data_IF_849590903565
#
_entry.id   IF_849590903565
#
_cell.length_a   1.000
_cell.length_b   1.000
_cell.length_c   1.000
_cell.angle_alpha   90.00
_cell.angle_beta   90.00
_cell.angle_gamma   90.00
#
_symmetry.space_group_name_H-M   'P 1'
#
loop_
_entity.id
_entity.type
_entity.pdbx_description
1 polymer ?
#
# COMPACT_ATOMS: atom_id res chain seq x y z
N UNK A 1 12.27 -26.12 -3.93
CA UNK A 1 12.03 -25.19 -3.24
C UNK A 1 10.75 -25.64 -2.62
N UNK A 2 10.74 -25.56 -0.96
CA UNK A 2 9.47 -26.12 -0.23
C UNK A 2 8.32 -25.05 -0.77
N UNK A 3 7.25 -25.82 -0.50
CA UNK A 3 5.91 -24.77 -0.29
C UNK A 3 6.31 -23.40 0.44
N UNK A 4 6.74 -23.70 1.98
CA UNK A 4 6.99 -22.82 2.81
C UNK A 4 8.26 -21.92 2.22
N UNK A 5 8.90 -22.17 1.48
CA UNK A 5 10.35 -21.06 1.06
C UNK A 5 9.62 -19.88 0.39
N UNK A 6 8.72 -21.25 -1.08
CA UNK A 6 7.71 -19.59 -1.71
C UNK A 6 7.12 -19.02 -1.10
N UNK A 7 6.18 -19.13 0.16
CA UNK A 7 5.63 -18.43 0.14
C UNK A 7 6.42 -17.40 1.28
N UNK A 8 7.14 -17.54 1.48
CA UNK A 8 7.82 -16.66 2.28
C UNK A 8 8.54 -15.69 1.56
N UNK A 9 9.00 -16.01 -0.16
CA UNK A 9 9.38 -15.16 -0.80
C UNK A 9 8.35 -14.02 -1.14
N UNK A 10 6.87 -14.79 -1.19
CA UNK A 10 5.58 -14.08 -1.75
C UNK A 10 5.60 -12.69 -0.67
N UNK A 11 6.05 -13.15 0.74
CA UNK A 11 5.63 -12.27 1.87
C UNK A 11 6.72 -11.42 1.71
N UNK A 12 8.01 -11.35 1.21
CA UNK A 12 8.99 -10.85 0.91
C UNK A 12 8.72 -9.84 0.23
N UNK A 13 7.98 -10.19 -1.26
CA UNK A 13 7.47 -9.21 -2.21
C UNK A 13 6.51 -8.06 -1.90
N UNK A 14 5.56 -8.71 -1.10
CA UNK A 14 4.77 -7.66 -0.32
C UNK A 14 4.98 -6.94 0.79
N UNK A 15 5.80 -7.15 1.36
CA UNK A 15 6.27 -6.08 2.27
C UNK A 15 7.23 -5.16 1.47
N UNK A 16 7.85 -5.28 0.21
CA UNK A 16 8.52 -4.02 -0.77
C UNK A 16 7.15 -3.40 -1.03
N UNK A 17 6.22 -3.85 -1.98
CA UNK A 17 5.23 -3.70 -2.31
C UNK A 17 4.35 -2.68 -1.08
N UNK A 18 3.85 -3.06 0.02
CA UNK A 18 3.37 -2.11 1.19
C UNK A 18 4.36 -1.28 1.38
N UNK A 19 5.89 -0.98 1.70
CA UNK A 19 6.33 0.11 2.19
C UNK A 19 6.51 0.87 1.09
N UNK A 20 6.24 1.00 -0.29
CA UNK A 20 6.08 1.53 -1.37
C UNK A 20 4.89 2.46 -1.03
N UNK A 21 4.06 1.71 -1.55
CA UNK A 21 2.36 2.50 -1.16
C UNK A 21 2.11 3.19 0.35
N UNK A 22 3.35 2.52 0.99
CA UNK A 22 3.10 3.87 2.14
C UNK A 22 3.66 5.05 2.04
N UNK A 23 4.76 4.52 1.43
CA UNK A 23 5.86 5.98 1.45
C UNK A 23 4.94 7.02 -0.30
N UNK A 24 4.51 6.27 -1.02
CA UNK A 24 3.59 6.86 -1.66
C UNK A 24 2.48 7.58 -1.44
N UNK A 25 1.47 6.96 -0.17
CA UNK A 25 0.53 7.48 0.47
C UNK A 25 0.92 8.77 1.60
N UNK A 26 2.01 8.78 1.88
CA UNK A 26 2.46 10.01 2.71
C UNK A 26 3.22 11.02 2.18
N UNK A 27 3.59 10.77 0.96
CA UNK A 27 3.93 11.47 -0.15
C UNK A 27 3.07 12.32 -0.68
N UNK A 28 2.06 11.58 -1.24
CA UNK A 28 0.54 12.81 -1.62
C UNK A 28 -0.19 13.35 -0.39
N UNK A 29 -0.39 12.98 0.66
CA UNK A 29 -0.63 13.75 1.48
C UNK A 29 0.14 14.81 1.95
N UNK A 30 1.24 14.96 2.36
CA UNK A 30 2.54 16.01 2.18
C UNK A 30 2.48 16.70 1.38
N UNK A 31 2.03 16.38 0.14
CA UNK A 31 2.22 17.33 -0.83
C UNK A 31 0.78 18.21 -1.06
N UNK A 32 -0.55 17.39 -0.85
CA UNK A 32 -1.48 18.20 -0.64
C UNK A 32 -1.60 19.17 0.21
N UNK A 33 -1.57 18.64 1.60
CA UNK A 33 -1.30 19.99 2.89
C UNK A 33 -0.68 20.87 2.22
N UNK A 34 0.87 21.07 1.84
CA UNK A 34 1.34 22.32 1.11
C UNK A 34 0.84 22.83 0.72
N UNK A 35 0.47 22.20 -0.59
CA UNK A 35 0.09 22.83 -1.87
C UNK A 35 -2.00 23.33 -1.93
N UNK A 36 -2.55 22.96 -0.58
CA UNK A 36 -3.84 22.97 -0.09
C UNK A 36 -4.16 24.62 -0.66
N UNK A 37 -3.18 25.86 -0.49
CA UNK A 37 -4.34 27.14 -0.58
C UNK A 37 -3.97 27.47 -2.04
N UNK A 38 -2.78 27.02 -2.90
CA UNK A 38 -1.99 26.89 -4.31
C UNK A 38 -2.62 26.07 -5.66
N UNK A 39 -3.16 25.23 -4.99
CA UNK A 39 -3.71 24.80 -5.94
C UNK A 39 -5.13 24.67 -6.48
N UNK A 40 -5.31 23.92 -7.55
CA UNK A 40 -7.04 24.39 -7.74
C UNK A 40 -7.57 23.10 -7.05
N UNK A 41 -9.30 23.26 -6.99
CA UNK A 41 -9.96 22.17 -6.39
C UNK A 41 -9.93 20.98 -7.60
N UNK A 42 -10.06 21.03 -8.64
CA UNK A 42 -9.63 19.72 -9.39
C UNK A 42 -8.45 18.80 -8.99
N UNK A 43 -7.44 19.87 -8.75
CA UNK A 43 -6.28 18.92 -8.46
C UNK A 43 -5.86 18.53 -6.83
N UNK A 44 -7.01 19.42 -6.16
CA UNK A 44 -7.08 18.51 -4.50
C UNK A 44 -7.95 17.51 -4.44
N UNK A 45 -9.16 17.60 -5.66
CA UNK A 45 -9.86 16.30 -5.81
C UNK A 45 -9.59 14.98 -6.08
N UNK A 46 -8.20 15.37 -7.40
CA UNK A 46 -7.85 14.41 -8.04
C UNK A 46 -6.47 13.64 -7.25
N UNK A 47 -6.07 14.80 -6.07
CA UNK A 47 -4.95 14.04 -4.83
C UNK A 47 -5.67 12.93 -3.97
N UNK A 48 -7.08 13.86 -3.59
CA UNK A 48 -7.72 12.74 -2.50
C UNK A 48 -8.51 11.32 -2.69
N UNK A 49 -9.04 11.69 -4.21
CA UNK A 49 -9.37 10.65 -4.75
C UNK A 49 -8.08 9.53 -4.69
N UNK A 50 -6.71 9.85 -5.12
CA UNK A 50 -5.47 8.76 -5.21
C UNK A 50 -4.76 8.43 -3.97
N UNK A 51 -5.22 9.39 -3.32
CA UNK A 51 -5.10 8.96 -1.81
C UNK A 51 -5.81 7.66 -1.32
N UNK A 52 -6.94 8.17 -1.61
CA UNK A 52 -8.38 6.54 -1.18
C UNK A 52 -7.85 5.21 -1.74
N UNK A 53 -7.80 5.25 -3.13
CA UNK A 53 -7.10 4.60 -3.76
C UNK A 53 -5.76 4.12 -3.46
N UNK A 54 -4.85 4.80 -3.37
CA UNK A 54 -3.45 4.11 -2.68
C UNK A 54 -3.47 3.44 -1.25
N UNK A 55 -4.37 3.91 -0.43
CA UNK A 55 -5.03 3.50 0.88
C UNK A 55 -4.99 2.03 0.76
N UNK A 56 -6.79 2.08 -0.46
CA UNK A 56 -7.08 0.49 -0.98
C UNK A 56 -6.03 -0.29 -1.18
N UNK A 57 -5.33 0.22 -1.80
CA UNK A 57 -4.58 -0.79 -2.26
C UNK A 57 -3.33 -1.34 -1.06
N UNK A 58 -2.94 -0.56 -0.32
CA UNK A 58 -2.22 -0.64 1.30
C UNK A 58 -3.59 -1.79 1.80
N UNK A 59 -4.42 -1.86 1.84
CA UNK A 59 -5.21 -2.28 3.18
C UNK A 59 -5.10 -3.69 2.13
N UNK A 60 -5.53 -3.97 0.70
CA UNK A 60 -5.60 -5.12 0.16
C UNK A 60 -4.28 -5.95 0.19
N UNK A 61 -2.90 -5.25 0.28
CA UNK A 61 -1.28 -5.98 0.48
C UNK A 61 -1.50 -6.45 1.46
N UNK A 62 -1.91 -5.91 2.86
CA UNK A 62 -1.76 -6.77 4.20
C UNK A 62 -2.99 -7.59 4.23
N UNK A 63 -4.60 -7.69 3.99
CA UNK A 63 -5.19 -8.87 3.26
C UNK A 63 -4.42 -9.92 3.20
N UNK A 64 -3.92 -9.64 1.55
CA UNK A 64 -3.22 -10.41 0.96
C UNK A 64 -2.07 -11.60 2.32
N UNK A 65 -1.16 -10.38 2.71
CA UNK A 65 0.07 -10.83 3.30
C UNK A 65 -0.81 -11.67 4.61
N UNK A 66 -1.47 -11.57 5.49
CA UNK A 66 -2.49 -12.17 6.33
C UNK A 66 -2.84 -13.51 6.05
N UNK A 67 -3.35 -13.50 4.69
CA UNK A 67 -3.55 -14.65 4.19
C UNK A 67 -2.69 -15.87 4.10
N UNK A 68 -1.55 -15.57 3.34
CA UNK A 68 -0.18 -16.56 3.34
C UNK A 68 0.52 -15.99 4.63
N UNK A 69 0.35 -15.61 5.42
CA UNK A 69 0.93 -15.91 6.88
C UNK A 69 0.34 -16.94 7.48
N UNK A 70 -1.58 -16.92 7.22
CA UNK A 70 -1.94 -17.96 7.82
C UNK A 70 -1.70 -19.39 7.46
N UNK A 71 -2.01 -19.56 6.24
CA UNK A 71 -0.70 -20.70 5.13
C UNK A 71 0.20 -21.02 6.04
N UNK A 72 0.80 -20.33 6.10
CA UNK A 72 2.39 -21.12 6.44
C UNK A 72 1.91 -21.30 8.30
N UNK A 73 1.19 -21.32 8.77
CA UNK A 73 1.11 -21.52 10.11
C UNK A 73 0.12 -22.89 10.13
N UNK A 74 -0.88 -23.28 9.13
CA UNK A 74 -1.35 -24.14 8.99
C UNK A 74 -0.35 -25.52 8.52
N UNK A 75 0.55 -25.27 7.96
CA UNK A 75 2.00 -26.11 7.32
C UNK A 75 2.95 -26.60 8.40
#
# INVERSE_FOLDING_TARGET
>A
MSEIDKIKEEIGWLKVVFALLVVTDVSLIGWTAQNSHKASVSLLLLAAFTIVLVTWAIIEAIRHAYGKIKKLGDL
#
